data_IF_133721131333
#
_entry.id   IF_133721131333
#
_cell.length_a   1.000
_cell.length_b   1.000
_cell.length_c   1.000
_cell.angle_alpha   90.00
_cell.angle_beta   90.00
_cell.angle_gamma   90.00
#
_symmetry.space_group_name_H-M   'P 1'
#
loop_
_entity.id
_entity.type
_entity.pdbx_description
1 polymer ?
#
# COMPACT_ATOMS: atom_id res chain seq x y z
N UNK A 1 3.73 10.64 -16.92
CA UNK A 1 4.83 11.25 -16.14
C UNK A 1 5.05 9.99 -15.27
N UNK A 2 6.75 9.35 -14.90
CA UNK A 2 6.84 8.49 -14.16
C UNK A 2 7.48 9.16 -12.82
N UNK A 3 6.87 8.53 -11.80
CA UNK A 3 7.61 9.59 -10.70
C UNK A 3 8.78 8.71 -10.16
N UNK A 4 9.98 8.78 -9.67
CA UNK A 4 11.05 8.08 -8.82
C UNK A 4 10.58 7.71 -7.93
N UNK A 5 10.89 6.63 -7.12
CA UNK A 5 10.55 5.66 -6.21
C UNK A 5 11.56 6.85 -4.98
N UNK A 6 11.19 7.10 -3.67
CA UNK A 6 12.17 7.21 -2.70
C UNK A 6 12.87 5.97 -2.25
N UNK A 7 14.27 5.98 -1.79
CA UNK A 7 15.11 4.74 -1.32
C UNK A 7 14.69 4.80 0.34
N UNK A 8 14.83 3.41 0.81
CA UNK A 8 14.07 2.72 1.72
C UNK A 8 14.53 4.03 3.02
N UNK A 9 15.81 3.91 2.69
CA UNK A 9 16.60 4.93 3.79
C UNK A 9 16.09 6.07 4.43
N UNK A 10 15.42 6.52 3.49
CA UNK A 10 15.28 8.45 3.05
C UNK A 10 13.86 8.14 3.85
N UNK A 11 13.24 7.04 3.73
CA UNK A 11 11.58 7.19 4.06
C UNK A 11 11.26 8.09 5.48
N UNK A 12 10.69 8.20 6.01
CA UNK A 12 10.09 8.30 7.28
C UNK A 12 10.18 7.26 8.58
N UNK A 13 10.91 7.25 9.36
CA UNK A 13 11.00 6.14 9.57
C UNK A 13 9.61 5.68 10.82
N UNK A 14 8.36 6.01 10.56
CA UNK A 14 6.73 4.91 10.56
C UNK A 14 6.37 4.40 9.38
N UNK A 15 7.00 5.01 8.30
CA UNK A 15 6.97 4.12 6.72
C UNK A 15 7.90 3.19 6.57
N UNK A 16 9.57 3.68 7.45
CA UNK A 16 9.95 2.56 7.08
C UNK A 16 9.78 0.71 7.69
N UNK A 17 8.66 1.07 9.30
CA UNK A 17 8.24 0.24 10.32
C UNK A 17 7.63 -0.38 8.88
N UNK A 18 6.31 -0.09 8.64
CA UNK A 18 5.47 -0.46 7.58
C UNK A 18 5.98 -1.05 6.66
N UNK A 19 7.00 -0.77 5.87
CA UNK A 19 7.64 -1.44 5.10
C UNK A 19 8.01 -2.79 5.43
N UNK A 20 8.61 -3.07 6.72
CA UNK A 20 9.45 -4.27 6.97
C UNK A 20 8.60 -4.75 7.66
N UNK A 21 7.52 -4.45 8.01
CA UNK A 21 6.05 -5.40 8.42
C UNK A 21 5.71 -6.08 7.13
N UNK A 22 5.83 -5.22 6.01
CA UNK A 22 4.45 -5.19 4.96
C UNK A 22 5.54 -6.61 4.05
N UNK A 23 6.52 -6.52 3.93
CA UNK A 23 7.68 -7.03 3.39
C UNK A 23 7.92 -8.86 3.70
N UNK A 24 7.46 -8.56 5.22
CA UNK A 24 7.49 -9.73 6.31
C UNK A 24 6.23 -10.90 5.65
N UNK A 25 5.42 -10.17 5.16
CA UNK A 25 4.13 -10.84 4.44
C UNK A 25 4.21 -11.49 2.90
N UNK A 26 5.45 -11.02 2.65
CA UNK A 26 6.04 -11.46 1.23
C UNK A 26 4.97 -10.06 0.37
N UNK A 27 4.85 -9.35 0.69
CA UNK A 27 5.00 -7.87 0.33
C UNK A 27 5.43 -6.85 -0.48
N UNK A 28 5.60 -6.49 -1.21
CA UNK A 28 6.59 -5.26 -2.34
C UNK A 28 6.44 -3.35 -1.86
N UNK A 29 7.41 -3.44 -1.67
CA UNK A 29 7.32 -1.84 -1.11
C UNK A 29 7.04 -0.40 -1.50
N UNK A 30 6.94 -1.05 -3.01
CA UNK A 30 7.08 -0.02 -4.50
C UNK A 30 5.83 1.28 -4.07
N UNK A 31 4.58 0.61 -3.77
CA UNK A 31 3.50 1.85 -3.28
C UNK A 31 3.75 2.80 -2.18
N UNK A 32 4.68 2.05 -0.74
CA UNK A 32 5.22 3.07 -0.26
C UNK A 32 5.91 3.97 -0.47
N UNK A 33 7.38 3.83 -1.52
CA UNK A 33 8.60 4.12 -1.59
C UNK A 33 7.82 5.24 -2.74
N UNK A 34 6.87 4.80 -3.88
CA UNK A 34 6.23 5.78 -4.91
C UNK A 34 5.66 6.98 -4.07
N UNK A 35 5.04 7.08 -2.96
CA UNK A 35 4.20 8.07 -2.03
C UNK A 35 5.06 8.42 -0.86
N UNK A 36 6.02 8.17 -0.66
CA UNK A 36 7.09 8.28 0.64
C UNK A 36 7.83 9.93 0.60
N UNK A 37 7.59 10.21 -0.44
CA UNK A 37 7.87 11.92 -0.50
C UNK A 37 6.80 13.15 0.19
N UNK A 38 5.61 12.29 0.86
CA UNK A 38 4.38 12.43 0.78
C UNK A 38 4.04 12.24 2.04
N UNK A 39 5.47 11.92 3.30
CA UNK A 39 5.23 10.83 4.32
C UNK A 39 3.58 11.31 5.06
N UNK A 40 2.67 12.21 5.90
CA UNK A 40 1.69 12.34 6.46
C UNK A 40 0.57 12.10 5.79
N UNK A 41 0.41 12.52 4.34
CA UNK A 41 -0.35 12.28 3.46
C UNK A 41 -0.78 10.59 3.42
N UNK A 42 0.49 9.55 3.21
CA UNK A 42 0.60 8.54 3.12
C UNK A 42 0.05 7.47 4.59
N UNK A 43 0.68 8.23 5.31
CA UNK A 43 0.50 7.87 7.20
C UNK A 43 -1.31 8.00 7.12
N UNK A 44 -2.03 8.89 6.45
CA UNK A 44 -3.13 9.18 6.43
C UNK A 44 -4.39 8.35 5.86
N UNK A 45 -3.57 8.12 4.71
CA UNK A 45 -4.27 7.23 3.47
C UNK A 45 -4.07 5.71 4.22
N UNK A 46 -3.14 5.16 4.74
CA UNK A 46 -3.20 4.06 4.96
C UNK A 46 -3.75 3.43 6.53
N UNK A 47 -3.93 4.71 7.48
CA UNK A 47 -4.97 4.77 8.22
C UNK A 47 -6.48 5.00 8.52
N UNK A 48 -6.53 5.15 7.38
CA UNK A 48 -7.92 4.79 6.42
C UNK A 48 -7.96 3.71 5.98
N UNK A 49 -7.09 2.83 5.06
CA UNK A 49 -7.70 2.15 3.94
C UNK A 49 -7.42 0.54 4.65
N UNK A 50 -6.21 0.91 5.77
CA UNK A 50 -6.04 -0.49 6.28
C UNK A 50 -7.50 -1.57 6.64
N UNK A 51 -8.42 -0.23 7.52
CA UNK A 51 -9.23 -1.25 8.06
C UNK A 51 -10.26 -1.44 7.00
N UNK A 52 -10.68 -1.10 6.07
CA UNK A 52 -11.09 -1.52 5.14
C UNK A 52 -10.98 -2.59 4.49
N UNK A 53 -9.80 -3.01 4.16
CA UNK A 53 -9.35 -4.29 3.78
C UNK A 53 -9.06 -5.19 4.66
N UNK A 54 -8.51 -4.89 5.96
CA UNK A 54 -8.48 -5.67 6.93
C UNK A 54 -9.69 -6.79 8.15
N UNK A 55 -10.66 -5.51 8.07
CA UNK A 55 -12.00 -5.53 9.07
C UNK A 55 -13.13 -5.16 8.65
N UNK A 56 -14.39 -5.30 9.01
CA UNK A 56 -15.73 -5.56 8.66
C UNK A 56 -16.56 -7.01 8.09
N UNK A 57 -17.25 -6.87 7.63
CA UNK A 57 -18.24 -7.89 7.63
C UNK A 57 -18.03 -8.86 6.16
N UNK A 58 -17.20 -8.56 5.27
CA UNK A 58 -17.01 -9.04 3.85
C UNK A 58 -15.55 -9.85 4.60
N UNK A 59 -14.98 -11.31 3.62
CA UNK A 59 -13.82 -11.67 4.51
C UNK A 59 -12.94 -10.77 3.58
N UNK A 60 -11.91 -10.94 4.29
CA UNK A 60 -9.95 -10.37 3.99
C UNK A 60 -10.15 -11.12 2.24
N UNK A 61 -10.31 -12.24 1.72
CA UNK A 61 -9.88 -12.64 0.33
C UNK A 61 -11.19 -12.64 -0.61
N UNK A 62 -12.50 -12.44 0.03
CA UNK A 62 -13.32 -11.66 -1.19
C UNK A 62 -13.11 -10.62 -1.37
N UNK A 63 -12.86 -9.25 -0.58
CA UNK A 63 -12.69 -8.17 -1.17
C UNK A 63 -10.90 -8.33 -1.96
N UNK A 64 -10.28 -8.97 -1.60
CA UNK A 64 -8.85 -9.11 -2.57
C UNK A 64 -9.23 -9.27 -4.27
N UNK A 65 -10.43 -10.53 -3.85
CA UNK A 65 -10.78 -11.05 -5.48
C UNK A 65 -11.58 -10.16 -6.36
N UNK A 66 -11.97 -9.32 -5.40
CA UNK A 66 -13.22 -7.61 -5.82
C UNK A 66 -12.07 -6.95 -6.37
N UNK A 67 -11.12 -6.50 -5.52
CA UNK A 67 -9.86 -5.66 -6.11
C UNK A 67 -9.15 -5.88 -7.21
N UNK A 68 -8.65 -7.06 -7.34
CA UNK A 68 -7.74 -8.13 -8.32
C UNK A 68 -8.95 -7.90 -9.83
N UNK A 69 -10.48 -8.12 -9.53
CA UNK A 69 -11.11 -7.72 -10.96
C UNK A 69 -11.31 -6.35 -10.75
N UNK A 70 -11.36 -4.94 -10.00
CA UNK A 70 -11.49 -4.42 -10.12
C UNK A 70 -10.18 -3.65 -10.97
N UNK A 71 -8.58 -3.80 -10.62
CA UNK A 71 -7.54 -3.84 -11.31
C UNK A 71 -7.72 -3.90 -12.85
N UNK A 72 -8.05 -5.52 -13.15
CA UNK A 72 -8.16 -5.61 -14.54
C UNK A 72 -9.07 -4.68 -15.22
N UNK A 73 -10.30 -4.87 -14.63
CA UNK A 73 -11.07 -4.14 -15.47
C UNK A 73 -10.77 -2.07 -15.94
N UNK A 74 -10.06 -1.82 -15.03
CA UNK A 74 -8.93 -0.70 -14.89
C UNK A 74 -7.89 -1.04 -15.62
N UNK A 75 -7.09 -1.26 -16.47
CA UNK A 75 -5.63 -2.09 -16.81
C UNK A 75 -5.00 -1.44 -15.59
N UNK A 76 -4.94 -1.68 -14.60
CA UNK A 76 -4.50 -1.26 -12.98
C UNK A 76 -3.26 -2.66 -13.15
N UNK A 77 -1.94 -2.75 -13.58
CA UNK A 77 -1.09 -4.09 -13.80
C UNK A 77 0.06 -3.51 -12.60
N UNK A 78 -0.10 -2.81 -11.69
CA UNK A 78 0.53 -2.48 -10.72
C UNK A 78 -0.35 -3.78 -9.46
#
# INVERSE_FOLDING_TARGET
MRIPMVDLERLDDELKVIVQKWQALGGDPNFIRTFGRLPDTLKRFLRFYSPLVRKGLIEFRTKELVRLRLAQLNGCHY
#
